data_IF_891295657129
#
_entry.id   IF_891295657129
#
_cell.length_a   1.000
_cell.length_b   1.000
_cell.length_c   1.000
_cell.angle_alpha   90.00
_cell.angle_beta   90.00
_cell.angle_gamma   90.00
#
_symmetry.space_group_name_H-M   'P 1'
#
loop_
_entity.id
_entity.type
_entity.pdbx_description
1 polymer ?
#
# COMPACT_ATOMS: atom_id res chain seq x y z
N UNK A 1 -15.26 -31.00 19.61
CA UNK A 1 -16.06 -31.14 18.70
C UNK A 1 -16.99 -29.69 18.32
N UNK A 2 -16.80 -28.85 17.80
CA UNK A 2 -17.22 -27.46 17.60
C UNK A 2 -17.74 -28.14 15.96
N UNK A 3 -19.23 -28.78 16.39
CA UNK A 3 -20.33 -28.35 15.33
C UNK A 3 -20.26 -26.95 14.92
N UNK A 4 -20.53 -26.18 13.69
CA UNK A 4 -20.97 -25.37 13.53
C UNK A 4 -21.04 -24.96 11.93
N UNK A 5 -21.78 -24.85 11.13
CA UNK A 5 -21.93 -25.35 9.67
C UNK A 5 -22.21 -23.58 9.37
N UNK A 6 -21.80 -22.58 10.09
CA UNK A 6 -21.51 -21.34 9.26
C UNK A 6 -20.76 -20.98 8.60
N UNK A 7 -20.65 -20.64 7.34
CA UNK A 7 -19.09 -20.16 6.53
C UNK A 7 -18.88 -18.87 7.69
N UNK A 8 -17.66 -19.18 8.08
CA UNK A 8 -16.53 -18.38 9.04
C UNK A 8 -16.28 -17.29 8.03
N UNK A 9 -18.09 -15.82 8.15
CA UNK A 9 -17.80 -14.66 7.66
C UNK A 9 -17.00 -13.67 8.63
N UNK A 10 -16.10 -12.57 8.19
CA UNK A 10 -15.38 -11.89 8.85
C UNK A 10 -16.57 -11.08 9.82
N UNK A 11 -15.97 -10.76 10.94
CA UNK A 11 -16.81 -9.90 11.79
C UNK A 11 -16.48 -8.42 11.10
N UNK A 12 -17.78 -7.87 11.82
CA UNK A 12 -17.88 -6.64 10.92
C UNK A 12 -16.94 -5.73 10.82
N UNK A 13 -16.59 -5.42 12.29
CA UNK A 13 -14.84 -4.57 12.17
C UNK A 13 -13.95 -5.34 11.61
N UNK A 14 -13.25 -6.43 10.85
CA UNK A 14 -12.96 -7.29 10.32
C UNK A 14 -12.91 -7.06 8.84
N UNK A 15 -14.27 -7.24 8.59
CA UNK A 15 -14.53 -6.61 7.41
C UNK A 15 -14.58 -5.29 6.89
N UNK A 16 -14.87 -4.18 7.83
CA UNK A 16 -14.59 -3.22 7.20
C UNK A 16 -13.01 -2.57 6.74
N UNK A 17 -11.96 -3.54 8.00
CA UNK A 17 -10.94 -2.72 8.22
C UNK A 17 -10.22 -3.64 6.13
N UNK A 18 -10.70 -4.73 6.33
CA UNK A 18 -9.88 -5.17 4.86
C UNK A 18 -10.60 -4.68 4.02
N UNK A 19 -12.04 -3.50 3.47
CA UNK A 19 -12.66 -2.67 3.26
C UNK A 19 -11.85 -1.59 3.18
N UNK A 20 -11.28 -1.12 4.42
CA UNK A 20 -10.00 0.62 3.86
C UNK A 20 -9.14 -0.34 3.58
N UNK A 21 -8.06 -1.40 4.08
CA UNK A 21 -7.03 -1.89 2.88
C UNK A 21 -7.42 -1.92 1.68
N UNK A 22 -8.69 -2.37 1.41
CA UNK A 22 -8.84 -2.38 -0.25
C UNK A 22 -8.75 -1.65 -1.06
N UNK A 23 -9.70 -0.24 -0.19
CA UNK A 23 -9.60 1.23 -1.02
C UNK A 23 -8.09 1.94 -0.88
N UNK A 24 -7.56 1.74 0.33
CA UNK A 24 -6.07 2.24 0.45
C UNK A 24 -5.12 1.90 -0.47
N UNK A 25 -4.84 0.95 -0.96
CA UNK A 25 -3.99 -0.27 -1.89
C UNK A 25 -4.64 0.03 -3.32
N UNK A 26 -5.90 0.40 -3.12
CA UNK A 26 -6.80 0.79 -4.88
C UNK A 26 -6.07 2.52 -4.90
N UNK A 27 -6.14 3.10 -4.14
CA UNK A 27 -5.59 4.44 -4.43
C UNK A 27 -4.03 4.42 -4.76
N UNK A 28 -3.22 3.86 -4.25
CA UNK A 28 -2.60 3.89 -4.36
C UNK A 28 -1.41 3.44 -5.77
N UNK A 29 -2.71 1.86 -6.24
CA UNK A 29 -2.66 1.61 -7.87
C UNK A 29 -3.05 2.34 -8.62
N UNK A 30 -3.92 3.32 -8.32
CA UNK A 30 -5.03 4.81 -9.25
C UNK A 30 -3.57 5.65 -9.83
N UNK A 31 -3.10 5.93 -8.40
CA UNK A 31 -1.82 6.67 -8.96
C UNK A 31 -0.62 6.10 -9.80
N UNK A 32 -0.57 4.79 -9.40
CA UNK A 32 0.52 4.38 -10.72
C UNK A 32 0.21 4.01 -11.96
N UNK A 33 -1.07 3.76 -12.17
CA UNK A 33 -2.08 3.47 -13.12
C UNK A 33 -1.56 5.04 -13.66
N UNK A 34 -2.24 6.20 -13.36
CA UNK A 34 -2.44 7.49 -13.95
C UNK A 34 -0.93 7.69 -14.30
N UNK A 35 0.26 7.56 -13.58
CA UNK A 35 1.48 8.10 -13.88
C UNK A 35 2.00 7.46 -14.78
N UNK A 36 1.12 6.11 -15.06
CA UNK A 36 1.54 5.19 -16.02
C UNK A 36 1.13 5.89 -17.48
N UNK A 37 -0.34 6.33 -17.27
CA UNK A 37 -0.61 6.92 -18.46
C UNK A 37 -0.35 8.27 -18.63
N UNK A 38 0.84 8.66 -18.12
CA UNK A 38 1.23 9.56 -18.71
C UNK A 38 1.29 11.44 -17.85
N UNK A 39 0.30 10.57 -16.93
CA UNK A 39 -0.24 11.72 -15.84
C UNK A 39 0.71 12.34 -15.35
N UNK A 40 1.18 13.97 -14.70
CA UNK A 40 1.97 14.35 -14.41
C UNK A 40 1.24 15.27 -12.83
N UNK A 41 0.13 14.98 -12.22
CA UNK A 41 -0.37 15.64 -10.80
C UNK A 41 0.45 14.58 -10.09
N UNK A 42 0.50 15.67 -8.96
CA UNK A 42 1.82 14.88 -7.86
C UNK A 42 2.88 13.68 -8.39
N UNK A 43 3.21 14.09 -9.32
CA UNK A 43 4.46 13.25 -10.08
C UNK A 43 6.23 13.27 -9.04
N UNK A 44 6.44 14.93 -8.89
CA UNK A 44 7.31 15.76 -8.48
C UNK A 44 7.13 15.05 -7.32
N UNK A 45 6.36 15.01 -6.54
CA UNK A 45 5.62 14.19 -4.70
C UNK A 45 6.59 12.78 -4.67
N UNK A 46 6.38 12.16 -5.53
CA UNK A 46 7.10 10.59 -5.76
C UNK A 46 8.72 10.69 -5.51
N UNK A 47 9.33 12.28 -6.16
CA UNK A 47 10.74 12.20 -6.30
C UNK A 47 11.53 12.42 -7.09
N UNK A 48 12.53 13.25 -7.42
CA UNK A 48 13.03 13.43 -8.88
C UNK A 48 13.52 12.05 -9.58
N UNK A 49 13.92 11.05 -9.07
CA UNK A 49 13.82 10.24 -9.83
C UNK A 49 12.96 9.62 -10.62
N UNK A 50 11.60 9.28 -10.07
CA UNK A 50 10.58 8.77 -10.60
C UNK A 50 10.06 10.11 -11.78
N UNK A 51 10.22 11.23 -11.93
CA UNK A 51 10.35 12.70 -12.79
C UNK A 51 11.28 12.19 -13.92
N UNK A 52 12.69 11.72 -13.65
CA UNK A 52 14.02 11.86 -14.95
C UNK A 52 13.02 10.31 -15.44
N UNK A 53 12.96 8.88 -14.96
CA UNK A 53 12.26 7.82 -15.37
C UNK A 53 11.32 8.42 -16.83
N UNK A 54 9.69 9.15 -16.14
CA UNK A 54 9.14 9.16 -16.85
C UNK A 54 9.20 10.20 -18.28
N UNK A 55 10.48 11.21 -17.80
CA UNK A 55 11.05 11.96 -18.99
C UNK A 55 11.92 11.19 -19.95
N UNK A 56 12.67 10.71 -19.21
CA UNK A 56 14.00 10.04 -20.26
C UNK A 56 13.86 8.61 -20.79
N UNK A 57 12.99 7.62 -19.87
CA UNK A 57 12.34 6.08 -20.34
C UNK A 57 10.93 6.08 -20.24
N UNK A 58 10.12 7.02 -20.69
CA UNK A 58 8.80 6.35 -20.98
C UNK A 58 7.80 5.28 -20.99
N UNK A 59 9.08 4.11 -22.15
CA UNK A 59 8.54 3.08 -22.05
C UNK A 59 8.57 2.16 -21.00
N UNK A 60 9.65 2.18 -20.66
CA UNK A 60 10.34 1.80 -19.07
C UNK A 60 9.62 2.15 -17.98
N UNK A 61 9.22 3.42 -18.08
CA UNK A 61 8.17 3.47 -17.04
C UNK A 61 6.64 3.42 -17.02
N UNK A 62 6.08 3.44 -18.23
CA UNK A 62 4.87 2.83 -18.51
C UNK A 62 4.52 1.39 -18.00
N UNK A 63 5.74 0.34 -18.59
CA UNK A 63 5.67 -1.40 -17.73
C UNK A 63 5.83 -1.47 -16.49
N UNK A 64 6.47 -0.24 -16.39
CA UNK A 64 7.00 -0.32 -14.73
C UNK A 64 5.85 -0.16 -13.68
N UNK A 65 5.61 1.31 -14.02
CA UNK A 65 4.58 1.49 -13.35
C UNK A 65 2.93 0.85 -13.29
N UNK A 66 2.68 0.27 -14.31
CA UNK A 66 1.70 -0.80 -14.82
C UNK A 66 1.59 -1.96 -14.05
N UNK A 67 3.21 -2.51 -13.87
CA UNK A 67 3.18 -3.50 -13.18
C UNK A 67 2.61 -3.31 -11.56
N UNK A 68 3.45 -2.26 -10.85
CA UNK A 68 3.32 -1.66 -9.74
C UNK A 68 2.38 -1.39 -9.69
N UNK A 69 1.17 -1.00 -10.44
CA UNK A 69 -0.16 -0.61 -10.23
C UNK A 69 -1.03 -1.94 -10.09
N UNK A 70 -0.78 -3.13 -10.82
CA UNK A 70 -1.55 -4.65 -10.63
C UNK A 70 -1.00 -4.70 -9.77
N UNK A 71 -0.14 -5.16 -9.38
CA UNK A 71 0.53 -6.03 -8.18
C UNK A 71 0.20 -4.88 -7.09
N UNK A 72 -0.28 -3.45 -6.64
CA UNK A 72 -0.72 -3.00 -5.39
C UNK A 72 -2.30 -3.39 -5.49
N UNK A 73 -2.46 -3.30 -6.72
CA UNK A 73 -4.22 -3.44 -6.78
C UNK A 73 -4.48 -4.93 -6.23
N UNK A 74 -3.93 -6.03 -6.69
CA UNK A 74 -3.79 -7.70 -6.49
C UNK A 74 -3.90 -7.58 -4.88
N UNK A 75 -2.75 -6.91 -4.48
CA UNK A 75 -2.30 -7.19 -3.28
C UNK A 75 -3.49 -6.47 -2.05
N UNK A 76 -4.48 -5.55 -2.58
CA UNK A 76 -5.57 -4.86 -1.85
C UNK A 76 -6.58 -5.36 -1.84
N UNK A 77 -6.78 -5.98 -3.14
CA UNK A 77 -8.28 -7.08 -3.16
C UNK A 77 -8.19 -8.72 -2.61
N UNK A 78 -6.94 -9.45 -2.99
CA UNK A 78 -6.90 -10.62 -2.55
C UNK A 78 -7.21 -11.00 -1.05
N UNK A 79 -6.42 -10.09 -0.40
CA UNK A 79 -6.80 -10.57 1.11
C UNK A 79 -8.47 -10.15 1.53
N UNK A 80 -9.12 -9.04 0.81
CA UNK A 80 -10.66 -9.43 0.86
C UNK A 80 -11.55 -10.36 0.25
N UNK A 81 -11.09 -10.50 -0.88
CA UNK A 81 -11.56 -11.86 -1.59
C UNK A 81 -11.49 -13.24 -0.88
N UNK A 82 -10.10 -13.30 -0.18
CA UNK A 82 -9.97 -14.85 0.33
C UNK A 82 -10.35 -14.70 1.46
N UNK A 83 -10.64 -13.75 1.79
CA UNK A 83 -11.16 -13.80 3.50
C UNK A 83 -12.64 -13.72 3.76
N UNK A 84 -12.65 -13.52 2.51
CA UNK A 84 -15.01 -13.64 1.90
C UNK A 84 -15.42 -14.95 1.29
N UNK A 85 -14.15 -15.70 1.33
CA UNK A 85 -14.37 -16.74 0.54
C UNK A 85 -14.59 -16.81 -0.72
N UNK A 86 -14.58 -15.76 -1.47
CA UNK A 86 -14.79 -15.38 -3.10
C UNK A 86 -13.70 -16.13 -3.67
N UNK A 87 -12.34 -16.26 -3.35
CA UNK A 87 -11.37 -17.16 -4.06
C UNK A 87 -10.84 -18.06 -3.40
N UNK A 88 -10.31 -19.11 -3.82
CA UNK A 88 -9.75 -20.27 -3.31
C UNK A 88 -8.17 -20.10 -2.68
N UNK A 89 -7.57 -20.65 -1.36
CA UNK A 89 -6.16 -20.43 -1.12
C UNK A 89 -5.64 -19.48 0.03
N UNK A 90 -7.40 -19.92 0.33
CA UNK A 90 -7.91 -18.36 1.68
C UNK A 90 -6.00 -18.75 2.82
N UNK A 91 -5.67 -20.31 3.30
CA UNK A 91 -4.40 -19.65 4.27
C UNK A 91 -3.10 -19.61 3.53
N UNK A 92 -2.83 -19.54 1.91
CA UNK A 92 -1.18 -18.99 1.54
C UNK A 92 -1.99 -17.07 0.74
N UNK A 93 -2.63 -16.82 0.39
CA UNK A 93 -3.18 -15.66 0.84
C UNK A 93 -2.74 -15.04 2.04
N UNK A 94 -2.99 -15.36 2.96
CA UNK A 94 -3.43 -15.06 4.73
C UNK A 94 -1.93 -15.16 5.23
N UNK A 95 -1.37 -16.04 4.99
CA UNK A 95 0.26 -16.17 5.23
C UNK A 95 0.84 -14.59 4.70
N UNK A 96 0.57 -14.63 3.20
CA UNK A 96 1.66 -13.65 2.29
C UNK A 96 0.88 -11.88 3.05
N UNK A 97 -0.49 -12.34 3.65
CA UNK A 97 -0.75 -10.94 3.97
C UNK A 97 -0.37 -10.69 5.31
N UNK A 98 0.48 -11.49 5.98
CA UNK A 98 0.69 -11.61 7.29
C UNK A 98 1.77 -11.44 7.25
N UNK A 99 2.74 -11.01 6.40
CA UNK A 99 3.76 -10.66 5.91
C UNK A 99 3.93 -9.24 5.26
N UNK A 100 2.70 -8.80 4.36
CA UNK A 100 2.97 -7.60 4.22
C UNK A 100 2.71 -6.83 4.73
N UNK A 101 1.41 -6.63 5.42
CA UNK A 101 1.09 -6.04 6.13
C UNK A 101 1.47 -5.36 6.96
N UNK A 102 2.64 -6.37 7.77
CA UNK A 102 3.55 -5.58 8.42
C UNK A 102 4.33 -4.97 8.06
N UNK A 103 5.27 -5.26 6.80
CA UNK A 103 6.06 -4.83 6.07
C UNK A 103 5.62 -3.55 5.92
N UNK A 104 4.53 -3.15 4.97
CA UNK A 104 3.95 -2.06 4.68
C UNK A 104 3.88 -0.83 5.94
N UNK A 105 3.78 -1.31 7.04
CA UNK A 105 3.51 -0.62 8.63
C UNK A 105 4.99 0.21 8.70
N UNK A 106 5.79 -0.91 8.78
CA UNK A 106 7.32 -0.39 8.84
C UNK A 106 7.94 0.63 7.81
N UNK A 107 8.04 -0.19 6.33
CA UNK A 107 8.42 0.81 4.94
C UNK A 107 7.69 2.47 5.45
N UNK A 108 6.17 2.32 5.24
CA UNK A 108 5.80 3.32 5.65
C UNK A 108 6.16 4.09 6.41
N UNK A 109 6.11 4.10 7.97
CA UNK A 109 6.13 4.19 9.10
C UNK A 109 7.79 5.43 8.71
N UNK A 110 9.11 4.17 8.80
CA UNK A 110 9.81 4.63 8.59
C UNK A 110 10.79 5.68 7.47
N UNK A 111 10.04 5.34 6.14
CA UNK A 111 10.01 6.44 5.22
C UNK A 111 9.84 7.43 5.72
N UNK A 112 8.05 7.74 6.04
CA UNK A 112 7.27 9.34 6.69
C UNK A 112 8.26 9.94 7.43
N UNK A 113 8.79 9.18 8.60
CA UNK A 113 9.98 9.51 9.25
C UNK A 113 10.85 10.35 9.43
N UNK A 114 11.98 9.11 8.12
CA UNK A 114 13.18 9.95 7.65
C UNK A 114 12.57 11.30 7.04
N UNK A 115 11.43 11.73 5.95
CA UNK A 115 11.71 12.25 5.03
C UNK A 115 11.16 13.82 6.44
N UNK A 116 10.15 13.21 7.18
CA UNK A 116 9.81 14.30 8.45
C UNK A 116 11.11 14.91 9.26
N UNK A 117 11.84 13.85 9.44
CA UNK A 117 13.17 14.83 10.23
C UNK A 117 13.99 15.23 9.02
N UNK A 118 14.26 15.29 8.16
CA UNK A 118 14.87 15.52 7.18
C UNK A 118 14.20 17.37 6.87
N UNK A 119 12.91 17.19 6.41
CA UNK A 119 12.09 18.04 6.55
C UNK A 119 12.32 19.21 7.87
N UNK A 120 12.29 18.48 8.93
CA UNK A 120 12.44 19.26 10.29
C UNK A 120 13.84 20.21 10.44
N UNK A 121 14.85 19.86 9.56
CA UNK A 121 16.13 19.69 9.65
C UNK A 121 16.96 19.14 10.86
N UNK A 122 16.98 17.87 10.65
CA UNK A 122 17.28 17.10 12.28
C UNK A 122 18.33 16.13 11.81
N UNK A 123 18.21 16.03 10.05
CA UNK A 123 19.04 15.46 9.05
C UNK A 123 19.77 15.99 8.18
N UNK A 124 20.66 16.39 7.97
CA UNK A 124 21.92 17.55 6.54
C UNK A 124 21.59 16.35 5.74
N UNK A 125 21.44 16.87 4.43
CA UNK A 125 21.43 16.71 2.73
C UNK A 125 21.89 17.54 1.92
N UNK A 126 22.58 16.58 1.34
CA UNK A 126 23.40 18.30 -0.24
C UNK A 126 22.76 19.14 -0.51
N UNK A 127 21.29 18.22 -1.26
CA UNK A 127 20.58 18.52 -1.87
C UNK A 127 19.19 18.22 -2.13
N UNK A 128 17.96 18.76 -1.38
CA UNK A 128 16.82 18.36 -1.09
C UNK A 128 15.70 18.06 -2.10
N UNK A 129 15.42 17.48 -2.29
CA UNK A 129 14.24 17.10 -3.14
C UNK A 129 12.50 17.78 -2.47
N UNK A 130 12.42 18.89 -1.88
CA UNK A 130 11.37 19.26 -1.47
C UNK A 130 9.82 18.47 -1.40
N UNK A 131 9.57 18.68 -2.93
CA UNK A 131 8.37 18.13 -2.98
C UNK A 131 8.06 16.26 -2.78
N UNK A 132 8.96 16.15 -3.04
CA UNK A 132 9.18 14.67 -2.88
C UNK A 132 9.59 13.72 -1.33
N UNK A 133 10.11 15.24 -0.57
CA UNK A 133 10.12 14.91 0.71
C UNK A 133 8.67 14.94 1.49
N UNK A 134 7.68 16.27 1.08
CA UNK A 134 6.99 16.55 1.48
C UNK A 134 5.63 14.90 1.20
N UNK A 135 5.65 14.36 0.35
CA UNK A 135 4.83 13.47 -0.93
C UNK A 135 4.92 12.38 0.60
N UNK A 136 6.37 12.16 0.88
CA UNK A 136 7.11 10.64 1.10
C UNK A 136 6.04 11.05 3.09
N UNK A 137 6.87 12.30 3.66
CA UNK A 137 6.03 12.67 4.93
C UNK A 137 4.90 12.06 4.67
N UNK A 138 3.89 12.90 4.33
CA UNK A 138 2.75 13.19 4.09
C UNK A 138 1.44 12.33 3.73
N UNK A 139 1.88 12.30 2.33
CA UNK A 139 0.92 11.27 1.89
C UNK A 139 1.36 9.92 1.43
N UNK A 140 2.42 9.51 0.56
CA UNK A 140 2.94 8.09 0.12
C UNK A 140 2.78 7.15 0.78
N UNK A 141 3.87 7.54 1.89
CA UNK A 141 4.44 6.28 2.88
C UNK A 141 3.34 6.54 4.01
N UNK A 142 2.49 7.66 4.85
CA UNK A 142 1.47 7.24 5.60
C UNK A 142 0.74 6.51 5.02
N UNK A 143 0.16 6.57 3.90
CA UNK A 143 -0.76 5.83 3.26
C UNK A 143 -0.81 4.37 3.11
N UNK A 144 1.06 4.22 2.63
CA UNK A 144 1.26 2.60 2.86
C UNK A 144 1.24 2.08 4.03
N UNK A 145 1.74 2.53 5.45
CA UNK A 145 1.32 2.31 6.68
C UNK A 145 -0.32 2.43 7.17
N UNK A 146 -0.95 3.10 6.99
CA UNK A 146 -2.50 3.14 7.06
C UNK A 146 -2.99 1.63 6.09
N UNK A 147 -2.62 1.54 5.00
CA UNK A 147 -2.90 0.38 4.50
C UNK A 147 -2.48 -0.78 4.99
N UNK A 148 -1.13 -0.90 5.53
CA UNK A 148 -0.45 -1.84 6.27
C UNK A 148 -1.51 -2.34 7.49
N UNK A 149 -1.78 -0.83 8.18
CA UNK A 149 -2.03 -1.18 9.60
C UNK A 149 -4.02 -1.37 9.51
N UNK A 150 -4.73 -1.44 8.56
CA UNK A 150 -5.91 -1.93 8.31
C UNK A 150 -5.89 -3.44 7.77
N UNK A 151 -4.97 -3.24 7.08
CA UNK A 151 -4.74 -4.99 6.92
C UNK A 151 -4.41 -6.25 7.60
N UNK A 152 -3.50 -5.46 8.65
CA UNK A 152 -2.99 -6.38 9.99
C UNK A 152 -4.02 -6.20 10.78
N UNK A 153 -4.31 -5.26 10.93
CA UNK A 153 -5.73 -5.08 11.76
C UNK A 153 -6.62 -6.40 11.85
N UNK A 154 -7.24 -6.37 10.66
CA UNK A 154 -8.10 -7.28 10.03
C UNK A 154 -7.78 -8.96 10.18
N UNK A 155 -6.32 -9.12 10.11
CA UNK A 155 -5.52 -10.27 10.67
C UNK A 155 -5.80 -10.71 11.59
N UNK A 156 -5.61 -9.88 12.71
CA UNK A 156 -5.49 -10.28 14.10
C UNK A 156 -6.65 -10.07 14.78
N UNK A 157 -7.56 -9.76 14.43
CA UNK A 157 -8.87 -9.29 14.76
C UNK A 157 -9.66 -11.43 14.01
N UNK A 158 -9.59 -11.60 12.64
CA UNK A 158 -10.00 -12.67 12.33
C UNK A 158 -8.78 -13.88 13.35
N UNK A 159 -8.13 -14.08 13.15
CA UNK A 159 -7.09 -14.71 14.29
C UNK A 159 -8.35 -15.10 15.58
N UNK A 160 -8.98 -14.30 15.69
CA UNK A 160 -9.25 -14.75 17.44
C UNK A 160 -10.91 -14.89 17.16
N UNK A 161 -11.68 -15.13 16.18
CA UNK A 161 -12.39 -16.28 15.87
C UNK A 161 -12.89 -17.25 15.31
#
# INVERSE_FOLDING_TARGET
MRVNGTPDCPTPSARAALWVAAILGTVHAAWSAYWALGGRILLDTVGVWAVTVVKERPLMALGGLLAVAVVKFLAAWIPLLAETRRIPGRPVWRGIAWVGGPFLIIYGTVNAAAAAAILAGWVETGSSDRPGLIGHALLWDPLFALWGAALTFALVVTRRT
#
